data_IF_598817586484
#
_entry.id   IF_598817586484
#
_cell.length_a   1.000
_cell.length_b   1.000
_cell.length_c   1.000
_cell.angle_alpha   90.00
_cell.angle_beta   90.00
_cell.angle_gamma   90.00
#
_symmetry.space_group_name_H-M   'P 1'
#
loop_
_entity.id
_entity.type
_entity.pdbx_description
1 polymer ?
#
# COMPACT_ATOMS: atom_id res chain seq x y z
N UNK A 1 -11.76 11.25 1.52
CA UNK A 1 -11.74 9.88 1.86
C UNK A 1 -13.29 9.02 0.77
N UNK A 2 -14.02 9.58 0.75
CA UNK A 2 -15.11 9.29 0.11
C UNK A 2 -14.72 9.39 -1.79
N UNK A 3 -13.96 10.31 -2.13
CA UNK A 3 -13.77 10.22 -3.14
C UNK A 3 -12.43 9.42 -3.61
N UNK A 4 -11.26 9.20 -2.57
CA UNK A 4 -9.94 8.52 -2.97
C UNK A 4 -10.86 7.28 -3.32
N UNK A 5 -11.80 6.69 -2.55
CA UNK A 5 -11.67 5.30 -2.78
C UNK A 5 -12.40 4.98 -4.21
N UNK A 6 -13.42 5.81 -4.58
CA UNK A 6 -13.73 5.55 -6.16
C UNK A 6 -12.43 5.64 -6.93
N UNK A 7 -11.29 6.20 -6.70
CA UNK A 7 -10.26 6.89 -7.57
C UNK A 7 -9.04 5.33 -7.58
N UNK A 8 -9.37 4.33 -6.41
CA UNK A 8 -8.42 3.49 -6.55
C UNK A 8 -8.55 2.00 -7.69
N UNK A 9 -7.78 1.65 -8.14
CA UNK A 9 -8.00 0.63 -9.68
C UNK A 9 -7.96 -0.73 -8.72
N UNK A 10 -8.64 -1.50 -9.26
CA UNK A 10 -8.47 -3.11 -8.97
C UNK A 10 -7.14 -3.55 -8.34
N UNK A 11 -6.11 -2.92 -9.19
CA UNK A 11 -4.58 -3.52 -9.07
C UNK A 11 -4.15 -2.73 -7.72
N UNK A 12 -4.45 -1.28 -7.68
CA UNK A 12 -4.13 -0.54 -6.49
C UNK A 12 -4.68 -0.94 -5.25
N UNK A 13 -6.22 -1.69 -5.08
CA UNK A 13 -7.16 -2.10 -4.04
C UNK A 13 -6.01 -3.57 -3.65
N UNK A 14 -6.06 -4.21 -4.61
CA UNK A 14 -5.43 -5.51 -4.42
C UNK A 14 -4.01 -5.38 -3.37
N UNK A 15 -3.23 -4.73 -3.74
CA UNK A 15 -2.06 -4.37 -3.35
C UNK A 15 -2.03 -3.69 -2.22
N UNK A 16 -2.54 -2.89 -1.91
CA UNK A 16 -3.46 -2.14 -0.39
C UNK A 16 -3.55 -3.45 0.67
N UNK A 17 -4.66 -4.39 0.18
CA UNK A 17 -4.84 -5.45 0.91
C UNK A 17 -4.00 -6.04 0.64
N UNK A 18 -2.90 -6.63 0.30
CA UNK A 18 -1.90 -7.47 0.36
C UNK A 18 -0.63 -7.00 1.32
N UNK A 19 -0.50 -5.55 1.25
CA UNK A 19 0.60 -4.72 1.91
C UNK A 19 -0.24 -4.52 3.58
N UNK A 20 -1.29 -5.19 3.93
CA UNK A 20 -2.39 -5.08 5.42
C UNK A 20 -2.39 -6.61 5.27
N UNK A 21 -1.83 -7.81 4.74
CA UNK A 21 -2.06 -8.96 4.89
C UNK A 21 -1.95 -9.59 6.58
N UNK A 22 -1.05 -8.77 6.80
CA UNK A 22 -0.46 -8.83 8.93
C UNK A 22 -1.24 -7.66 9.09
N UNK A 23 -2.04 -7.97 11.17
CA UNK A 23 -2.13 -6.84 11.70
C UNK A 23 -1.25 -5.78 11.77
N UNK A 24 -1.86 -4.62 11.70
CA UNK A 24 -0.95 -3.29 11.47
C UNK A 24 0.09 -3.05 12.06
N UNK A 25 0.59 -3.94 13.61
CA UNK A 25 1.38 -3.85 14.19
C UNK A 25 2.67 -4.60 13.87
N UNK A 26 2.39 -5.91 12.92
CA UNK A 26 3.30 -6.86 12.47
C UNK A 26 3.57 -6.37 10.71
N UNK A 27 2.27 -5.63 10.22
CA UNK A 27 2.79 -5.45 8.98
C UNK A 27 3.93 -4.29 8.81
N UNK A 28 5.19 -5.46 7.90
CA UNK A 28 6.71 -4.87 7.31
C UNK A 28 6.31 -4.47 6.50
N UNK A 29 5.50 -4.17 5.17
CA UNK A 29 5.11 -4.30 4.16
C UNK A 29 6.20 -4.87 2.94
N UNK A 30 6.64 -4.35 1.82
CA UNK A 30 6.65 -5.35 0.87
C UNK A 30 8.49 -4.78 0.13
N UNK A 31 9.08 -5.46 0.16
CA UNK A 31 10.62 -4.81 -0.57
C UNK A 31 9.99 -4.87 -1.97
N UNK A 32 10.58 -4.02 -2.76
CA UNK A 32 10.23 -3.02 -4.16
C UNK A 32 11.28 -4.23 -5.05
N UNK A 33 12.17 -5.49 -4.71
CA UNK A 33 12.58 -6.38 -5.67
C UNK A 33 11.62 -7.77 -5.55
N UNK A 34 10.78 -7.69 -4.67
CA UNK A 34 9.59 -8.86 -4.73
C UNK A 34 8.53 -7.98 -5.00
N UNK A 35 8.41 -7.06 -5.92
CA UNK A 35 7.16 -6.63 -6.87
C UNK A 35 7.26 -6.76 -8.09
N UNK A 36 6.48 -6.83 -8.96
CA UNK A 36 6.13 -6.34 -10.57
C UNK A 36 6.36 -5.46 -10.94
N UNK A 37 6.57 -5.12 -11.94
CA UNK A 37 6.74 -3.46 -12.49
C UNK A 37 5.35 -3.08 -11.92
N UNK A 38 4.09 -3.57 -12.62
CA UNK A 38 2.87 -3.43 -12.49
C UNK A 38 2.43 -2.69 -10.91
N UNK A 39 3.06 -3.56 -10.14
CA UNK A 39 2.96 -3.31 -8.57
C UNK A 39 3.33 -2.47 -8.32
N UNK A 40 4.95 -2.44 -8.41
CA UNK A 40 5.74 -1.10 -8.34
C UNK A 40 4.90 0.06 -8.83
N UNK A 41 4.04 0.06 -9.80
CA UNK A 41 3.29 1.17 -10.49
C UNK A 41 2.10 1.90 -9.75
N UNK A 42 1.81 0.36 -9.16
CA UNK A 42 0.39 1.04 -8.27
C UNK A 42 0.86 1.25 -6.84
N UNK A 43 2.26 0.76 -6.35
CA UNK A 43 2.76 1.02 -5.16
C UNK A 43 2.96 3.17 -5.48
N UNK A 44 3.63 3.24 -6.10
CA UNK A 44 4.06 4.58 -7.06
C UNK A 44 2.74 5.58 -6.83
N UNK A 45 1.87 5.06 -7.22
CA UNK A 45 0.62 5.62 -7.03
C UNK A 45 -0.16 6.07 -6.20
N UNK A 46 -0.34 4.85 -5.29
CA UNK A 46 -0.49 4.76 -3.74
C UNK A 46 -0.33 5.84 -2.76
N UNK A 47 1.51 5.92 -2.85
CA UNK A 47 2.39 6.29 -2.22
C UNK A 47 2.31 8.03 -2.66
N UNK A 48 2.20 8.70 -3.83
CA UNK A 48 1.30 10.00 -4.18
C UNK A 48 -0.35 9.93 -3.35
N UNK A 49 -0.87 9.45 -3.38
CA UNK A 49 -2.32 9.15 -2.38
C UNK A 49 -2.25 9.26 -0.56
N UNK A 50 -0.97 9.33 -0.41
CA UNK A 50 -0.38 9.36 0.74
C UNK A 50 -1.10 7.71 1.52
N UNK A 51 -1.38 6.79 1.23
CA UNK A 51 -1.93 5.33 1.60
C UNK A 51 -0.80 4.78 1.17
N UNK A 52 0.60 4.58 1.11
CA UNK A 52 1.51 4.08 1.14
C UNK A 52 2.68 4.95 1.20
N UNK A 53 4.27 4.60 2.03
CA UNK A 53 5.07 5.83 1.98
C UNK A 53 6.13 4.16 1.87
N UNK A 54 7.34 4.67 1.25
CA UNK A 54 8.38 4.66 1.05
C UNK A 54 9.41 4.74 2.24
N UNK A 55 10.19 3.59 2.56
CA UNK A 55 11.42 3.36 3.85
C UNK A 55 12.22 2.75 3.08
N UNK A 56 13.39 3.21 3.75
CA UNK A 56 14.53 3.08 2.62
C UNK A 56 14.89 2.06 4.28
N UNK A 57 15.43 0.69 3.60
CA UNK A 57 16.08 0.20 5.14
C UNK A 57 18.05 -0.23 4.91
N UNK A 58 18.52 -1.39 5.65
CA UNK A 58 19.66 -1.36 4.92
C UNK A 58 20.08 -2.06 3.97
N UNK A 59 21.90 -1.71 3.41
CA UNK A 59 22.08 -1.83 2.37
C UNK A 59 21.29 -1.19 0.97
N UNK A 60 21.01 -0.40 1.14
CA UNK A 60 19.80 0.20 0.25
C UNK A 60 18.70 -0.59 -0.12
N UNK A 61 17.92 -1.35 0.53
CA UNK A 61 16.66 -1.80 0.31
C UNK A 61 15.08 -0.91 0.16
N UNK A 62 14.51 -0.90 -0.32
CA UNK A 62 13.11 -0.24 -0.87
C UNK A 62 12.38 -0.99 -0.16
N UNK A 63 11.57 0.10 0.92
CA UNK A 63 9.89 -0.78 1.20
C UNK A 63 9.07 -0.05 0.98
N UNK A 64 7.80 -0.66 0.25
CA UNK A 64 6.31 0.21 0.43
C UNK A 64 5.84 -0.21 1.63
N UNK A 65 5.18 0.63 2.37
CA UNK A 65 4.41 -0.07 3.90
C UNK A 65 2.83 0.83 3.65
N UNK A 66 2.01 0.45 3.98
CA UNK A 66 0.88 0.97 4.28
C UNK A 66 0.89 1.68 5.68
N UNK A 67 0.58 3.63 4.73
CA UNK A 67 0.54 4.64 6.13
C UNK A 67 -1.26 4.33 7.26
N UNK A 68 -0.98 4.88 8.43
CA UNK A 68 -2.44 4.80 8.61
C UNK A 68 -3.24 5.39 8.23
N UNK A 69 -3.50 5.91 7.03
CA UNK A 69 -4.27 6.49 6.02
C UNK A 69 -4.73 5.70 5.10
N UNK A 70 -3.92 5.12 5.22
CA UNK A 70 -4.03 3.83 4.09
C UNK A 70 -4.58 3.27 4.79
N UNK A 71 -4.44 2.24 6.11
CA UNK A 71 -5.45 1.53 6.65
C UNK A 71 -7.00 1.86 7.15
N UNK A 72 -6.96 2.86 7.48
CA UNK A 72 -8.42 4.05 7.44
C UNK A 72 -9.15 3.38 6.24
N UNK A 73 -8.43 3.98 5.05
CA UNK A 73 -9.25 3.75 3.48
C UNK A 73 -9.38 2.36 3.34
N UNK A 74 -8.72 1.33 3.70
CA UNK A 74 -8.94 -0.23 3.28
C UNK A 74 -10.08 -0.49 4.49
N UNK A 75 -10.08 -0.19 5.53
CA UNK A 75 -11.43 -0.29 6.27
C UNK A 75 -12.42 -0.11 5.77
N UNK A 76 -12.70 0.82 5.08
CA UNK A 76 -13.65 1.61 4.32
C UNK A 76 -14.01 0.56 3.30
N UNK A 77 -12.89 0.13 2.30
CA UNK A 77 -13.14 -0.39 1.68
C UNK A 77 -13.73 -2.19 1.86
N UNK A 78 -13.40 -2.66 3.19
CA UNK A 78 -13.46 -3.98 3.73
C UNK A 78 -14.68 -4.33 4.43
N UNK A 79 -15.41 -3.33 4.16
CA UNK A 79 -17.01 -3.15 5.06
C UNK A 79 -17.83 -2.83 3.83
N UNK A 80 -17.66 -3.03 2.70
CA UNK A 80 -18.38 -3.03 1.13
C UNK A 80 -18.81 -4.80 0.77
#
# INVERSE_FOLDING_TARGET
MAHELDQLTNAERRLLRWLADEPQEEAVGSEISELSADQIYAAEHLVLLGLVRIDYGWRMTVWYRITPHGWAVLALIGLG
#
